data_IF_422312604540
#
_entry.id   IF_422312604540
#
_cell.length_a   1.000
_cell.length_b   1.000
_cell.length_c   1.000
_cell.angle_alpha   90.00
_cell.angle_beta   90.00
_cell.angle_gamma   90.00
#
_symmetry.space_group_name_H-M   'P 1'
#
loop_
_entity.id
_entity.type
_entity.pdbx_description
1 polymer ?
#
# COMPACT_ATOMS: atom_id res chain seq x y z
N UNK A 1 -15.25 47.30 -16.21
CA UNK A 1 -15.91 47.65 -16.78
C UNK A 1 -16.28 47.90 -18.03
N UNK A 2 -15.73 47.25 -18.91
CA UNK A 2 -15.70 46.82 -20.17
C UNK A 2 -17.12 45.79 -20.54
N UNK A 3 -17.46 45.11 -19.48
CA UNK A 3 -18.57 43.90 -19.69
C UNK A 3 -19.77 44.86 -19.82
N UNK A 4 -19.98 45.71 -18.79
CA UNK A 4 -21.38 46.59 -18.49
C UNK A 4 -21.68 47.13 -19.95
N UNK A 5 -20.50 47.26 -20.65
CA UNK A 5 -20.92 48.22 -22.19
C UNK A 5 -22.01 47.10 -23.28
N UNK A 6 -21.31 45.66 -22.89
CA UNK A 6 -21.77 44.66 -23.80
C UNK A 6 -23.02 44.03 -23.97
N UNK A 7 -23.76 44.70 -22.67
CA UNK A 7 -25.14 44.05 -22.27
C UNK A 7 -25.06 42.75 -21.55
N UNK A 8 -23.77 42.22 -21.03
CA UNK A 8 -23.99 40.54 -20.25
C UNK A 8 -23.84 41.27 -18.78
N UNK A 9 -25.24 40.02 -18.41
CA UNK A 9 -25.28 40.56 -16.97
C UNK A 9 -24.48 39.53 -16.21
N UNK A 10 -23.51 40.44 -15.73
CA UNK A 10 -22.80 39.57 -14.91
C UNK A 10 -23.09 39.05 -13.40
N UNK A 11 -22.90 38.07 -13.00
CA UNK A 11 -23.80 37.01 -12.02
C UNK A 11 -23.39 37.85 -10.43
N UNK A 12 -23.16 38.64 -10.59
CA UNK A 12 -22.95 39.26 -9.08
C UNK A 12 -23.73 40.45 -9.04
N UNK A 13 -24.84 40.48 -9.44
CA UNK A 13 -26.62 41.45 -9.33
C UNK A 13 -27.42 40.45 -8.77
N UNK A 14 -27.64 39.15 -8.71
CA UNK A 14 -28.53 38.25 -8.13
C UNK A 14 -28.24 38.36 -6.78
N UNK A 15 -29.61 38.80 -6.45
CA UNK A 15 -29.57 38.76 -4.67
C UNK A 15 -28.86 37.83 -4.03
N UNK A 16 -28.02 37.38 -3.34
CA UNK A 16 -28.17 35.63 -2.92
C UNK A 16 -29.01 35.72 -2.01
N UNK A 17 -30.09 35.07 -1.88
CA UNK A 17 -30.94 34.26 -1.17
C UNK A 17 -30.34 33.94 0.25
N UNK A 18 -30.48 35.05 1.31
CA UNK A 18 -29.84 35.17 2.35
C UNK A 18 -30.71 33.83 3.19
N UNK A 19 -29.62 32.98 3.58
CA UNK A 19 -30.12 31.84 4.42
C UNK A 19 -29.87 30.43 3.43
N UNK A 20 -29.34 30.24 2.37
CA UNK A 20 -29.09 28.97 1.79
C UNK A 20 -27.40 28.69 2.35
N UNK A 21 -27.13 28.42 3.57
CA UNK A 21 -26.07 27.69 3.98
C UNK A 21 -26.20 26.66 2.79
N UNK A 22 -25.03 26.64 1.76
CA UNK A 22 -24.87 25.54 1.32
C UNK A 22 -24.54 23.82 1.69
N UNK A 23 -25.74 23.65 1.56
CA UNK A 23 -25.96 22.21 2.25
C UNK A 23 -24.32 21.36 1.42
N UNK A 24 -23.65 21.42 1.93
CA UNK A 24 -22.13 20.70 1.93
C UNK A 24 -22.95 19.31 1.23
N UNK A 25 -22.68 19.13 -0.14
CA UNK A 25 -23.49 17.84 -0.68
C UNK A 25 -22.81 16.66 0.46
N UNK A 26 -23.45 16.12 1.01
CA UNK A 26 -23.29 14.81 1.48
C UNK A 26 -22.63 13.71 0.36
N UNK A 27 -21.34 14.51 0.19
CA UNK A 27 -20.16 13.59 -1.30
C UNK A 27 -20.43 12.20 -0.33
N UNK A 28 -21.22 11.29 -1.10
CA UNK A 28 -21.28 10.16 -0.84
C UNK A 28 -19.68 9.55 -1.05
N UNK A 29 -19.44 9.11 0.29
CA UNK A 29 -17.76 8.81 0.82
C UNK A 29 -17.86 7.51 0.19
N UNK A 30 -16.88 7.52 -1.32
CA UNK A 30 -16.92 6.51 -2.13
C UNK A 30 -15.47 5.88 -1.39
N UNK A 31 -15.67 4.71 -1.39
CA UNK A 31 -14.34 3.92 -1.06
C UNK A 31 -13.13 4.15 -1.48
N UNK A 32 -13.39 4.09 -2.66
CA UNK A 32 -12.09 4.64 -3.32
C UNK A 32 -12.09 5.91 -4.37
N UNK A 33 -11.71 7.07 -3.93
CA UNK A 33 -11.91 8.38 -4.89
C UNK A 33 -10.52 8.91 -5.80
N UNK A 34 -10.96 8.67 -7.15
CA UNK A 34 -9.59 9.14 -8.29
C UNK A 34 -10.51 10.37 -8.97
N UNK A 35 -9.81 11.46 -8.52
CA UNK A 35 -9.52 12.37 -8.89
C UNK A 35 -9.83 13.04 -10.16
N UNK A 36 -10.10 14.28 -10.50
CA UNK A 36 -10.80 14.32 -12.45
C UNK A 36 -9.41 14.66 -12.88
N UNK A 37 -8.43 15.12 -12.62
CA UNK A 37 -7.24 15.17 -12.93
C UNK A 37 -6.18 13.89 -13.12
N UNK A 38 -6.57 12.97 -12.23
CA UNK A 38 -6.02 11.59 -11.89
C UNK A 38 -6.55 11.17 -13.61
N UNK A 39 -8.00 11.17 -13.12
CA UNK A 39 -8.26 10.49 -14.31
C UNK A 39 -7.79 10.64 -15.71
N UNK A 40 -7.89 12.32 -16.11
CA UNK A 40 -7.71 12.60 -17.29
C UNK A 40 -6.01 11.96 -17.53
N UNK A 41 -4.67 12.13 -16.61
CA UNK A 41 -3.26 11.34 -16.86
C UNK A 41 -3.59 9.52 -17.24
N UNK A 42 -4.59 9.44 -15.99
CA UNK A 42 -4.73 7.86 -16.43
C UNK A 42 -5.20 7.82 -17.75
N UNK A 43 -6.24 8.69 -18.33
CA UNK A 43 -6.61 8.16 -19.80
C UNK A 43 -5.86 8.83 -20.93
N UNK A 44 -5.06 9.20 -20.42
CA UNK A 44 -3.96 9.69 -21.41
C UNK A 44 -2.30 8.58 -21.14
N UNK A 45 -2.77 7.68 -20.15
CA UNK A 45 -1.29 7.01 -20.07
C UNK A 45 -0.11 7.56 -19.38
N UNK A 46 -0.43 9.07 -19.16
CA UNK A 46 0.11 9.42 -18.13
C UNK A 46 0.49 9.54 -16.60
N UNK A 47 1.86 9.90 -16.34
CA UNK A 47 1.97 9.54 -14.67
C UNK A 47 1.26 10.55 -13.66
N UNK A 48 0.53 10.05 -12.99
CA UNK A 48 -0.07 10.13 -11.66
C UNK A 48 0.90 10.21 -10.79
N UNK A 49 1.13 11.06 -10.00
CA UNK A 49 1.48 10.77 -8.57
C UNK A 49 0.92 10.57 -7.38
N UNK A 50 -1.18 10.52 -7.43
CA UNK A 50 -1.74 10.33 -6.20
C UNK A 50 -1.85 9.14 -6.74
N UNK A 51 -2.12 8.63 -8.01
CA UNK A 51 -2.04 7.18 -8.34
C UNK A 51 -1.50 6.04 -8.18
N UNK A 52 0.39 6.82 -8.35
CA UNK A 52 1.41 5.86 -7.70
C UNK A 52 1.12 5.50 -6.20
N UNK A 53 0.83 6.71 -5.31
CA UNK A 53 0.60 6.54 -3.65
C UNK A 53 -0.53 5.58 -3.83
N UNK A 54 -1.44 5.84 -4.43
CA UNK A 54 -2.61 4.70 -4.57
C UNK A 54 -2.50 3.40 -4.15
N UNK A 55 -1.58 3.34 -5.08
CA UNK A 55 -1.25 1.42 -5.65
C UNK A 55 -0.34 1.41 -4.79
N UNK A 56 0.69 2.01 -3.99
CA UNK A 56 1.64 1.70 -3.14
C UNK A 56 0.66 1.25 -1.50
N UNK A 57 -0.34 2.18 -1.33
CA UNK A 57 -1.34 2.01 -0.32
C UNK A 57 -2.14 0.53 -0.29
N UNK A 58 -2.35 0.69 -1.45
CA UNK A 58 -3.47 -0.21 -2.02
C UNK A 58 -2.83 -1.86 -1.71
N UNK A 59 -1.24 -1.94 -1.73
CA UNK A 59 -0.64 -3.15 -2.00
C UNK A 59 -0.44 -3.57 -0.33
N UNK A 60 0.02 -2.31 0.56
CA UNK A 60 0.54 -2.34 1.83
C UNK A 60 -0.34 -2.68 2.59
N UNK A 61 -2.02 -1.92 2.63
CA UNK A 61 -3.03 -2.51 3.45
C UNK A 61 -3.21 -4.15 3.20
N UNK A 62 -2.94 -4.91 2.35
CA UNK A 62 -3.48 -5.94 2.02
C UNK A 62 -2.54 -6.88 2.70
N UNK A 63 -1.29 -6.42 2.66
CA UNK A 63 -0.09 -7.09 3.49
C UNK A 63 0.06 -7.23 4.85
N UNK A 64 -0.63 -6.15 5.26
CA UNK A 64 -0.08 -5.29 6.55
C UNK A 64 -0.91 -5.66 7.72
N UNK A 65 -0.22 -6.19 8.76
CA UNK A 65 -1.51 -6.77 9.74
C UNK A 65 -1.71 -5.95 10.93
N UNK A 66 -0.81 -4.94 10.85
CA UNK A 66 -1.05 -3.65 12.14
C UNK A 66 -0.19 -2.60 11.13
N UNK A 67 -0.84 -1.22 12.09
CA UNK A 67 0.20 -0.13 12.19
C UNK A 67 1.17 -0.09 11.39
N UNK A 68 2.23 -0.50 12.16
CA UNK A 68 4.00 -0.46 12.41
C UNK A 68 4.24 -1.05 10.74
N UNK A 69 3.80 -2.67 10.70
CA UNK A 69 4.10 -3.05 9.50
C UNK A 69 3.34 -2.42 8.00
N UNK A 70 2.51 -1.93 8.49
CA UNK A 70 1.76 -1.02 7.21
C UNK A 70 2.88 0.36 6.80
N UNK A 71 3.02 0.80 8.34
CA UNK A 71 4.54 2.26 7.50
C UNK A 71 5.74 1.32 7.06
N UNK A 72 6.31 0.57 7.82
CA UNK A 72 7.76 0.02 7.44
C UNK A 72 7.23 -0.91 5.81
N UNK A 73 6.15 -1.27 5.69
CA UNK A 73 6.33 -2.12 4.17
C UNK A 73 5.82 -0.40 3.25
N UNK A 74 5.40 0.65 3.54
CA UNK A 74 5.33 1.65 2.91
C UNK A 74 7.07 2.51 2.48
N UNK A 75 7.54 2.80 3.43
CA UNK A 75 8.59 2.87 4.15
C UNK A 75 9.45 1.95 3.12
N UNK A 76 9.93 0.69 2.74
CA UNK A 76 10.12 -0.09 2.07
C UNK A 76 10.10 0.42 0.45
N UNK A 77 8.57 0.94 0.04
CA UNK A 77 8.33 1.10 -1.33
C UNK A 77 8.62 2.90 -1.37
N UNK A 78 9.30 3.59 -0.91
CA UNK A 78 9.64 4.61 -0.68
C UNK A 78 8.28 5.97 -0.15
N UNK A 79 7.52 5.63 0.57
CA UNK A 79 6.47 6.41 0.96
C UNK A 79 6.66 6.45 2.30
N UNK A 80 6.66 7.62 2.95
CA UNK A 80 6.51 8.56 4.20
C UNK A 80 5.17 8.30 4.80
N UNK A 81 4.21 7.71 6.03
CA UNK A 81 3.55 8.23 6.65
C UNK A 81 3.60 8.45 8.02
N UNK A 82 2.45 10.11 7.52
CA UNK A 82 2.74 10.85 9.32
C UNK A 82 1.26 11.13 9.38
N UNK A 83 1.01 11.93 10.72
CA UNK A 83 -0.13 12.44 11.34
C UNK A 83 -0.81 13.49 10.53
N UNK A 84 -1.63 13.52 10.53
CA UNK A 84 -1.97 15.33 10.01
C UNK A 84 -1.98 16.00 11.20
N UNK A 85 -2.25 17.76 11.20
CA UNK A 85 -2.05 18.58 12.01
C UNK A 85 -3.24 17.74 13.17
N UNK A 86 -2.32 18.26 14.53
CA UNK A 86 -3.23 18.23 16.12
C UNK A 86 -4.74 19.21 15.64
N UNK A 87 -4.23 20.13 14.81
CA UNK A 87 -5.34 21.25 14.87
C UNK A 87 -6.47 20.63 13.90
N UNK A 88 -6.09 19.09 12.96
CA UNK A 88 -7.16 19.25 11.83
C UNK A 88 -8.86 18.60 12.64
N UNK A 89 -9.53 19.04 12.33
CA UNK A 89 -10.97 18.43 12.82
C UNK A 89 -10.92 16.70 12.43
N UNK A 90 -10.20 16.31 11.83
CA UNK A 90 -10.31 14.69 11.67
C UNK A 90 -8.84 14.34 11.90
N UNK A 91 -8.61 12.95 12.02
CA UNK A 91 -7.14 12.49 12.46
C UNK A 91 -7.03 11.81 11.24
N UNK A 92 -6.51 12.35 10.18
CA UNK A 92 -5.87 11.46 9.17
C UNK A 92 -4.50 11.21 9.13
N UNK A 93 -3.98 9.49 7.80
CA UNK A 93 -2.65 10.11 7.57
C UNK A 93 -2.26 10.72 6.22
N UNK A 94 -1.22 11.37 6.31
CA UNK A 94 -0.63 12.15 4.74
C UNK A 94 0.28 11.18 4.46
N UNK A 95 0.28 10.52 3.29
CA UNK A 95 1.35 9.97 2.34
C UNK A 95 2.01 10.95 1.54
N UNK A 96 3.37 10.91 1.46
CA UNK A 96 4.30 11.71 1.16
C UNK A 96 5.05 10.52 0.15
N UNK A 97 5.94 10.84 -0.97
CA UNK A 97 7.03 10.40 -1.21
C UNK A 97 8.33 10.57 -0.19
N UNK A 98 9.64 9.62 -0.24
CA UNK A 98 10.37 10.34 0.78
C UNK A 98 11.78 11.09 0.08
N UNK A 99 11.75 10.91 -1.21
CA UNK A 99 12.72 11.54 -2.04
C UNK A 99 12.11 13.12 -2.70
N UNK A 100 10.63 13.14 -2.84
CA UNK A 100 9.74 14.07 -2.99
C UNK A 100 8.88 14.71 -1.80
N UNK A 101 8.90 14.70 -0.38
CA UNK A 101 8.02 15.28 0.06
C UNK A 101 7.00 16.32 0.03
N UNK A 102 7.01 17.12 -0.95
CA UNK A 102 6.23 18.30 -1.31
C UNK A 102 5.11 17.57 -1.96
N UNK A 103 5.25 16.32 -2.57
CA UNK A 103 3.97 15.67 -2.93
C UNK A 103 3.56 14.41 -1.53
N UNK A 104 2.44 15.34 -1.23
CA UNK A 104 1.59 15.02 -0.44
C UNK A 104 0.21 14.95 -0.48
N UNK A 105 -0.55 13.17 -0.21
CA UNK A 105 -1.75 13.33 -0.13
C UNK A 105 -2.63 13.08 1.22
N UNK A 106 -3.51 13.13 1.39
CA UNK A 106 -4.22 12.66 2.63
C UNK A 106 -4.85 11.66 2.02
N UNK A 107 -5.09 10.55 3.08
CA UNK A 107 -5.60 9.07 3.17
C UNK A 107 -7.67 9.01 2.65
N UNK A 108 -8.32 10.51 2.96
CA UNK A 108 -9.36 11.03 3.05
C UNK A 108 -9.68 11.10 1.74
N UNK A 109 -8.82 11.81 1.29
CA UNK A 109 -8.61 12.44 -0.49
C UNK A 109 -8.62 11.49 -1.52
N UNK A 110 -7.76 10.59 -1.44
CA UNK A 110 -8.09 9.51 -2.06
C UNK A 110 -9.00 8.52 -1.88
N UNK A 111 -10.04 7.74 -0.86
CA UNK A 111 -11.17 7.55 -0.19
C UNK A 111 -11.01 7.11 0.84
N UNK A 112 -12.38 6.90 1.47
CA UNK A 112 -12.34 6.33 2.64
C UNK A 112 -11.37 4.73 2.95
N UNK A 113 -10.96 4.40 2.08
CA UNK A 113 -10.30 2.46 2.60
C UNK A 113 -8.74 3.13 2.38
N UNK A 114 -8.17 4.57 2.19
CA UNK A 114 -7.27 5.21 2.65
C UNK A 114 -7.05 6.00 4.00
N UNK A 115 -8.07 6.07 4.39
CA UNK A 115 -7.63 6.83 5.76
C UNK A 115 -7.71 5.99 6.97
N UNK A 116 -6.81 7.19 8.18
CA UNK A 116 -6.44 6.81 9.29
C UNK A 116 -7.46 5.87 9.77
N UNK A 117 -8.50 6.19 9.85
CA UNK A 117 -9.76 5.75 10.93
C UNK A 117 -10.31 4.13 10.37
N UNK A 118 -10.15 4.18 8.98
CA UNK A 118 -10.44 2.44 8.48
C UNK A 118 -9.49 1.53 8.71
N UNK A 119 -8.46 2.41 8.32
CA UNK A 119 -7.01 1.33 8.24
C UNK A 119 -6.88 0.26 9.64
N UNK A 120 -6.75 2.00 10.29
CA UNK A 120 -6.69 1.35 12.17
C UNK A 120 -7.80 0.15 12.24
N UNK A 121 -9.06 0.39 12.24
CA UNK A 121 -9.99 -0.53 12.13
C UNK A 121 -9.92 -1.65 11.72
N UNK A 122 -9.50 -1.26 10.67
CA UNK A 122 -9.18 -2.66 9.41
C UNK A 122 -8.16 -4.06 10.20
N UNK A 123 -7.36 -3.33 11.19
CA UNK A 123 -5.68 -3.65 11.74
C UNK A 123 -6.51 -4.53 12.59
N UNK A 124 -7.36 -3.88 13.80
CA UNK A 124 -8.09 -4.04 14.95
C UNK A 124 -9.03 -5.42 14.61
N UNK A 125 -10.12 -5.39 13.74
CA UNK A 125 -10.81 -6.37 13.02
C UNK A 125 -9.98 -7.79 12.70
N UNK A 126 -9.11 -8.00 12.87
CA UNK A 126 -8.39 -9.22 11.72
C UNK A 126 -8.75 -9.63 10.37
N UNK A 127 -8.22 -9.05 9.56
CA UNK A 127 -9.60 -8.87 8.52
C UNK A 127 -9.68 -10.38 7.93
N UNK A 128 -11.05 -10.41 7.02
CA UNK A 128 -11.49 -11.23 6.32
C UNK A 128 -10.57 -11.09 5.08
N UNK A 129 -10.27 -12.04 4.25
CA UNK A 129 -9.95 -11.76 3.19
C UNK A 129 -7.79 -11.46 3.06
N UNK A 130 -7.67 -11.77 3.54
CA UNK A 130 -5.95 -11.77 3.86
C UNK A 130 -5.47 -12.52 2.92
N UNK A 131 -4.60 -12.55 2.41
CA UNK A 131 -4.19 -13.35 1.60
C UNK A 131 -2.74 -14.33 2.18
N UNK A 132 -2.97 -15.21 1.54
CA UNK A 132 -1.94 -16.38 2.68
C UNK A 132 -0.99 -15.96 2.87
N UNK A 133 0.07 -16.63 3.69
CA UNK A 133 1.60 -15.39 3.96
C UNK A 133 2.36 -15.76 3.09
N UNK A 134 2.62 -16.67 2.38
CA UNK A 134 3.49 -17.08 1.01
C UNK A 134 3.15 -15.95 0.00
N UNK A 135 1.45 -15.52 -0.14
CA UNK A 135 1.27 -14.67 -1.51
C UNK A 135 1.84 -13.42 -0.95
N UNK A 136 1.13 -13.58 0.46
CA UNK A 136 2.17 -11.77 0.95
C UNK A 136 3.70 -11.57 1.18
N UNK A 137 4.17 -12.39 0.89
CA UNK A 137 5.48 -12.39 0.27
C UNK A 137 5.70 -12.32 -0.72
N UNK A 138 5.61 -12.57 -1.75
CA UNK A 138 5.46 -13.01 -2.93
C UNK A 138 5.15 -11.31 -3.32
N UNK A 139 3.78 -10.97 -3.19
CA UNK A 139 3.57 -9.50 -3.51
C UNK A 139 4.64 -8.37 -2.87
N UNK A 140 4.71 -9.13 -1.63
CA UNK A 140 5.74 -7.57 -1.38
C UNK A 140 7.29 -7.34 -1.93
N UNK A 141 7.72 -9.30 -2.44
CA UNK A 141 8.82 -8.90 -3.42
C UNK A 141 8.65 -8.02 -5.00
N UNK A 142 7.24 -8.95 -5.38
CA UNK A 142 7.44 -7.80 -6.50
C UNK A 142 7.47 -6.11 -6.53
N UNK A 143 6.55 -5.74 -5.54
CA UNK A 143 6.30 -4.72 -5.11
C UNK A 143 7.55 -3.58 -4.73
N UNK A 144 8.59 -4.24 -4.12
CA UNK A 144 9.79 -4.01 -4.03
C UNK A 144 10.92 -3.98 -4.98
N UNK A 145 10.67 -4.98 -5.68
CA UNK A 145 11.57 -5.10 -7.05
C UNK A 145 11.09 -4.10 -8.06
N UNK A 146 9.78 -3.92 -8.59
CA UNK A 146 9.46 -2.64 -9.15
C UNK A 146 9.77 -1.68 -8.67
N UNK A 147 9.73 -1.05 -7.68
CA UNK A 147 9.88 0.41 -7.12
C UNK A 147 10.80 0.77 -6.98
N UNK A 148 12.26 -0.44 -6.61
CA UNK A 148 13.55 0.00 -7.19
C UNK A 148 13.67 -0.04 -8.41
N UNK A 149 13.56 -0.59 -9.51
CA UNK A 149 13.62 -0.25 -10.82
C UNK A 149 12.86 0.74 -11.52
N UNK A 150 12.16 1.53 -10.51
CA UNK A 150 11.11 2.76 -11.04
C UNK A 150 9.79 2.17 -11.94
N UNK A 151 9.61 0.96 -12.25
CA UNK A 151 8.28 0.14 -12.89
C UNK A 151 6.96 0.59 -12.01
N UNK A 152 6.45 1.41 -12.76
CA UNK A 152 5.18 2.25 -12.02
C UNK A 152 3.88 0.95 -12.47
N UNK A 153 4.44 0.91 -13.69
CA UNK A 153 3.00 0.08 -14.48
C UNK A 153 2.65 -1.31 -13.75
N UNK A 154 3.91 -1.84 -13.41
CA UNK A 154 3.95 -3.30 -12.66
C UNK A 154 2.97 -2.70 -11.31
N UNK A 155 3.74 -2.14 -10.21
CA UNK A 155 2.75 -1.73 -9.33
C UNK A 155 1.79 -1.17 -9.42
N UNK A 156 1.23 -0.89 -10.71
CA UNK A 156 -0.25 -0.34 -10.66
C UNK A 156 -1.24 -1.75 -11.03
N UNK A 157 -0.53 -2.68 -12.24
CA UNK A 157 -1.16 -3.93 -11.88
C UNK A 157 -1.15 -4.97 -10.73
N UNK A 158 -0.17 -5.09 -10.00
CA UNK A 158 -0.33 -5.66 -8.92
C UNK A 158 -1.56 -4.98 -7.83
N UNK A 159 -1.48 -3.62 -7.58
CA UNK A 159 -2.32 -2.81 -6.71
C UNK A 159 -3.93 -3.24 -7.08
N UNK A 160 -4.12 -3.39 -8.65
CA UNK A 160 -5.36 -3.49 -8.83
C UNK A 160 -5.76 -4.95 -9.05
N UNK A 161 -4.89 -5.96 -9.12
CA UNK A 161 -5.04 -7.34 -9.01
C UNK A 161 -5.41 -7.99 -7.32
N UNK A 162 -4.62 -7.41 -6.29
CA UNK A 162 -5.14 -7.51 -4.74
C UNK A 162 -5.68 -6.74 -4.76
N UNK A 163 -6.42 -5.66 -5.19
CA UNK A 163 -7.61 -5.15 -4.86
C UNK A 163 -9.04 -5.78 -5.11
N UNK A 164 -8.77 -6.34 -6.65
CA UNK A 164 -9.90 -7.51 -6.81
C UNK A 164 -9.79 -8.74 -5.65
N UNK A 165 -8.81 -9.30 -5.40
CA UNK A 165 -8.50 -10.33 -4.80
C UNK A 165 -9.55 -10.10 -3.42
N UNK A 166 -8.92 -8.57 -2.75
CA UNK A 166 -9.44 -8.07 -1.14
C UNK A 166 -11.25 -8.24 -1.51
N UNK A 167 -11.80 -7.81 -2.92
CA UNK A 167 -13.60 -7.24 -3.27
C UNK A 167 -13.86 -8.88 -3.60
N UNK A 168 -13.47 -9.44 -3.91
CA UNK A 168 -14.07 -10.86 -3.72
C UNK A 168 -13.28 -12.35 -2.52
N UNK A 169 -12.65 -11.44 -2.05
CA UNK A 169 -12.31 -12.48 -1.21
C UNK A 169 -11.62 -13.70 -0.81
N UNK A 170 -10.53 -13.63 -2.35
CA UNK A 170 -9.80 -14.79 -3.08
C UNK A 170 -8.63 -15.04 -2.28
N UNK A 171 -8.68 -16.46 -2.23
CA UNK A 171 -7.24 -16.91 -1.56
C UNK A 171 -6.56 -18.33 -2.58
N UNK A 172 -7.44 -18.17 -3.76
CA UNK A 172 -7.17 -19.36 -4.73
C UNK A 172 -7.63 -18.62 -6.02
N UNK A 173 -6.78 -19.48 -7.05
CA UNK A 173 -7.68 -19.00 -8.50
C UNK A 173 -8.74 -19.72 -8.63
N UNK A 174 -9.39 -20.68 -8.16
CA UNK A 174 -10.46 -21.15 -8.20
C UNK A 174 -11.68 -20.13 -7.42
N UNK A 175 -11.68 -19.17 -6.99
CA UNK A 175 -12.22 -18.58 -6.13
C UNK A 175 -13.11 -17.51 -7.25
N UNK A 176 -11.75 -16.76 -8.18
CA UNK A 176 -11.81 -15.87 -8.97
C UNK A 176 -13.05 -16.66 -9.87
N UNK A 177 -12.85 -17.79 -10.54
CA UNK A 177 -13.72 -18.33 -11.77
C UNK A 177 -14.84 -18.69 -10.87
N UNK A 178 -14.96 -18.38 -9.25
CA UNK A 178 -16.24 -18.92 -9.00
C UNK A 178 -16.99 -16.85 -8.76
N UNK A 179 -15.86 -16.09 -8.71
CA UNK A 179 -16.53 -14.99 -8.69
C UNK A 179 -17.14 -14.52 -10.13
N UNK A 180 -16.40 -15.01 -11.45
CA UNK A 180 -16.87 -14.68 -12.46
C UNK A 180 -18.39 -14.96 -12.58
N UNK A 181 -19.13 -15.93 -11.93
CA UNK A 181 -20.52 -16.41 -12.13
C UNK A 181 -21.13 -15.46 -11.39
N UNK A 182 -20.34 -14.90 -10.28
CA UNK A 182 -21.25 -13.99 -9.54
C UNK A 182 -20.33 -12.86 -8.90
N UNK A 183 -20.25 -11.82 -9.95
CA UNK A 183 -19.73 -10.70 -10.26
C UNK A 183 -20.16 -10.00 -9.14
N UNK A 184 -19.50 -9.54 -7.75
CA UNK A 184 -19.71 -8.23 -7.15
C UNK A 184 -20.31 -6.97 -7.57
N UNK A 185 -21.22 -6.62 -7.14
CA UNK A 185 -21.70 -4.97 -7.89
C UNK A 185 -20.28 -4.19 -7.87
N UNK A 186 -20.13 -3.63 -8.99
CA UNK A 186 -19.37 -2.48 -8.88
C UNK A 186 -17.86 -2.88 -9.58
N UNK A 187 -17.72 -4.15 -9.07
CA UNK A 187 -16.46 -4.76 -9.75
C UNK A 187 -16.58 -4.85 -11.66
N UNK A 188 -15.83 -3.95 -12.40
CA UNK A 188 -15.40 -4.77 -13.67
C UNK A 188 -14.74 -5.86 -14.33
N UNK A 189 -16.08 -6.96 -15.19
CA UNK A 189 -15.56 -8.02 -15.66
C UNK A 189 -13.69 -7.88 -16.25
N UNK A 190 -13.71 -7.06 -16.98
CA UNK A 190 -12.14 -6.81 -17.67
C UNK A 190 -11.34 -6.74 -16.21
N UNK A 191 -11.40 -5.66 -15.00
CA UNK A 191 -10.35 -5.93 -14.17
C UNK A 191 -9.97 -7.63 -13.47
N UNK A 192 -11.51 -7.87 -13.77
CA UNK A 192 -11.59 -9.23 -12.92
C UNK A 192 -10.30 -10.24 -14.05
N UNK A 193 -10.95 -9.92 -15.07
CA UNK A 193 -9.92 -10.95 -15.95
C UNK A 193 -8.42 -10.71 -16.03
N UNK A 194 -8.31 -9.51 -16.19
CA UNK A 194 -6.60 -8.83 -15.55
C UNK A 194 -6.16 -9.40 -14.46
N UNK A 195 -7.20 -9.36 -13.54
CA UNK A 195 -6.88 -9.71 -12.24
C UNK A 195 -5.92 -11.43 -12.18
N UNK A 196 -6.76 -11.96 -12.53
CA UNK A 196 -6.64 -13.19 -12.88
C UNK A 196 -5.39 -13.89 -13.74
N UNK A 197 -5.53 -13.16 -14.79
CA UNK A 197 -4.28 -13.34 -15.37
C UNK A 197 -2.70 -12.74 -15.06
N UNK A 198 -2.79 -11.75 -14.38
CA UNK A 198 -1.32 -11.33 -13.84
C UNK A 198 -1.12 -12.23 -12.21
N UNK A 199 -2.30 -12.64 -11.38
CA UNK A 199 -2.51 -13.24 -10.19
C UNK A 199 -1.78 -14.99 -10.98
N UNK A 200 -2.13 -15.50 -12.02
CA UNK A 200 -1.56 -16.94 -12.45
C UNK A 200 -0.19 -16.39 -13.28
N UNK A 201 0.06 -14.92 -14.14
CA UNK A 201 1.35 -15.02 -14.48
C UNK A 201 2.47 -15.07 -13.45
N UNK A 202 1.99 -14.23 -12.65
CA UNK A 202 3.12 -14.08 -11.26
C UNK A 202 3.35 -15.34 -10.62
N UNK A 203 1.93 -16.44 -10.33
CA UNK A 203 2.08 -17.72 -9.66
C UNK A 203 1.98 -16.92 -8.60
N UNK A 204 0.74 -16.31 -8.10
CA UNK A 204 0.44 -15.72 -6.38
C UNK A 204 -0.24 -15.99 -5.61
N UNK A 205 -1.25 -17.11 -6.31
CA UNK A 205 -1.97 -17.75 -5.55
C UNK A 205 -2.19 -19.06 -6.05
N UNK A 206 -2.20 -20.49 -4.89
CA UNK A 206 -2.83 -21.46 -5.34
C UNK A 206 -3.91 -21.75 -6.53
N UNK A 207 -3.79 -22.47 -7.36
CA UNK A 207 -4.99 -22.99 -8.24
C UNK A 207 -5.94 -23.31 -7.63
N UNK A 208 -6.24 -24.18 -6.40
CA UNK A 208 -7.39 -24.54 -5.55
C UNK A 208 -6.87 -24.12 -3.72
N UNK A 209 -7.80 -24.44 -3.21
CA UNK A 209 -8.32 -24.05 -1.85
C UNK A 209 -7.43 -25.23 -0.78
N UNK A 210 -5.94 -25.24 -0.99
CA UNK A 210 -5.48 -26.18 0.07
C UNK A 210 -5.36 -26.00 1.73
N UNK A 211 -6.72 -26.64 2.46
CA UNK A 211 -6.30 -26.61 3.63
C UNK A 211 -5.64 -25.97 4.40
N UNK A 212 -5.49 -25.05 5.18
CA UNK A 212 -4.53 -24.21 5.62
C UNK A 212 -4.15 -25.23 7.10
N UNK A 213 -2.74 -26.14 6.95
CA UNK A 213 -2.35 -27.26 7.77
C UNK A 213 -1.79 -26.00 8.69
N UNK A 214 -2.84 -25.84 9.62
CA UNK A 214 -2.55 -25.31 10.79
C UNK A 214 -1.32 -25.80 11.81
N UNK A 215 -0.53 -24.62 11.40
CA UNK A 215 1.21 -25.12 12.04
C UNK A 215 0.82 -24.44 13.77
N UNK A 216 -0.13 -25.67 14.29
CA UNK A 216 -0.52 -24.43 15.69
C UNK A 216 0.49 -25.08 16.62
N UNK A 217 1.92 -25.62 16.30
CA UNK A 217 3.04 -26.29 17.11
C UNK A 217 3.70 -24.79 17.42
N UNK A 218 3.92 -23.93 16.73
CA UNK A 218 5.32 -22.91 16.88
C UNK A 218 4.53 -21.90 17.25
N UNK A 219 3.36 -21.64 18.13
CA UNK A 219 2.67 -20.48 18.44
C UNK A 219 2.74 -19.98 19.78
N UNK A 220 3.38 -21.08 20.53
CA UNK A 220 2.80 -20.77 22.42
C UNK A 220 4.34 -20.49 23.17
N UNK A 221 5.36 -20.37 22.20
CA UNK A 221 6.37 -19.20 22.58
C UNK A 221 6.83 -17.87 22.17
N UNK A 222 6.31 -17.46 21.29
CA UNK A 222 6.41 -15.89 20.77
C UNK A 222 6.29 -14.80 22.07
N UNK A 223 7.06 -13.87 21.42
CA UNK A 223 6.45 -12.91 22.39
C UNK A 223 4.75 -11.77 21.76
N UNK A 224 4.09 -11.16 22.65
CA UNK A 224 3.07 -11.10 22.36
C UNK A 224 3.03 -10.05 21.13
N UNK A 225 4.16 -9.57 20.70
CA UNK A 225 4.57 -8.35 19.30
C UNK A 225 5.14 -9.30 17.76
N UNK A 226 5.49 -10.58 18.49
CA UNK A 226 6.39 -11.66 17.36
C UNK A 226 5.39 -12.37 16.73
N UNK A 227 4.19 -12.62 17.07
CA UNK A 227 2.85 -13.48 16.97
C UNK A 227 2.29 -12.79 15.97
N UNK A 228 2.08 -11.39 15.27
CA UNK A 228 1.61 -10.81 14.83
C UNK A 228 2.67 -10.11 13.73
N UNK A 229 3.60 -10.72 13.31
CA UNK A 229 4.44 -10.03 12.24
C UNK A 229 4.48 -11.22 11.32
N UNK A 230 4.80 -11.02 9.92
CA UNK A 230 4.49 -11.74 8.93
C UNK A 230 6.20 -12.64 9.23
N UNK A 231 6.01 -13.92 9.02
CA UNK A 231 7.50 -15.13 8.94
C UNK A 231 8.16 -14.02 7.77
N UNK A 232 8.62 -13.61 6.77
CA UNK A 232 9.42 -13.45 5.86
C UNK A 232 10.00 -11.89 6.30
N UNK A 233 9.02 -10.94 7.54
CA UNK A 233 9.48 -10.01 7.92
C UNK A 233 10.59 -10.48 9.37
N UNK A 234 10.82 -11.38 9.95
CA UNK A 234 11.73 -12.00 10.39
C UNK A 234 13.04 -12.40 10.04
N UNK A 235 13.05 -13.13 9.00
CA UNK A 235 14.21 -13.76 7.87
C UNK A 235 14.94 -12.34 7.09
N UNK A 236 14.43 -11.13 6.93
CA UNK A 236 14.63 -10.14 6.78
C UNK A 236 15.78 -9.05 7.36
N UNK A 237 15.01 -9.78 8.77
CA UNK A 237 15.76 -9.18 9.52
C UNK A 237 16.86 -9.59 10.11
N UNK A 238 17.00 -11.00 10.36
CA UNK A 238 18.11 -11.49 10.44
C UNK A 238 19.49 -11.47 9.45
N UNK A 239 19.02 -11.36 8.35
CA UNK A 239 19.89 -11.35 7.13
C UNK A 239 20.58 -10.07 7.09
N UNK A 240 20.00 -8.77 7.34
CA UNK A 240 20.53 -7.45 7.69
C UNK A 240 21.40 -7.45 9.06
N UNK A 241 21.39 -8.09 10.22
CA UNK A 241 22.19 -8.33 10.87
C UNK A 241 23.66 -9.08 10.72
N UNK A 242 23.05 -10.19 9.83
CA UNK A 242 24.68 -10.75 8.84
C UNK A 242 24.99 -10.20 8.16
N UNK A 243 24.67 -9.23 7.62
CA UNK A 243 25.36 -8.56 6.41
C UNK A 243 26.07 -6.96 7.45
N UNK A 244 25.42 -6.78 8.20
CA UNK A 244 26.40 -5.92 9.15
C UNK A 244 27.67 -6.30 10.54
N UNK A 245 28.01 -7.41 10.26
CA UNK A 245 28.97 -7.92 10.82
C UNK A 245 30.14 -7.92 10.20
N UNK A 246 30.96 -7.22 10.57
CA UNK A 246 32.51 -6.49 9.94
C UNK A 246 32.72 -7.89 10.18
N UNK A 247 33.47 -8.94 8.96
CA UNK A 247 34.23 -9.91 8.74
C UNK A 247 35.39 -9.94 9.92
N UNK A 248 35.63 -10.16 10.99
CA UNK A 248 37.04 -10.02 12.01
C UNK A 248 38.17 -10.91 11.03
N UNK A 249 38.53 -10.05 10.05
CA UNK A 249 40.01 -10.35 9.76
C UNK A 249 40.63 -11.05 10.34
N UNK A 250 41.34 -12.21 10.74
CA UNK A 250 42.05 -12.59 10.95
C UNK A 250 43.70 -12.25 10.78
N UNK A 251 44.15 -11.06 11.46
CA UNK A 251 45.69 -10.47 11.47
C UNK A 251 45.93 -11.75 12.30
N UNK A 252 47.02 -12.71 11.94
CA UNK A 252 47.78 -13.20 12.71
C UNK A 252 48.99 -12.51 12.57
N UNK A 253 49.26 -12.38 14.25
CA UNK A 253 50.55 -11.71 13.93
C UNK A 253 51.81 -12.68 14.18
N UNK A 254 52.64 -12.61 13.11
CA UNK A 254 53.96 -13.07 13.01
C UNK A 254 54.51 -12.30 14.53
N UNK A 255 54.99 -12.62 15.22
CA UNK A 255 56.26 -12.78 16.09
C UNK A 255 57.42 -13.20 15.64
N UNK A 256 57.77 -12.21 15.24
CA UNK A 256 59.32 -12.82 14.64
C UNK A 256 60.29 -12.29 16.28
N UNK A 257 60.76 -13.40 16.61
CA UNK A 257 61.61 -13.40 17.72
C UNK A 257 63.27 -13.36 17.01
N UNK A 258 63.95 -12.05 17.28
CA UNK A 258 65.23 -11.97 16.58
C UNK A 258 66.21 -11.15 17.74
N UNK A 259 67.22 -11.50 18.91
CA UNK A 259 68.18 -11.87 18.57
C UNK A 259 68.80 -10.43 19.28
N UNK A 260 69.18 -11.10 20.92
CA UNK A 260 70.67 -10.06 22.18
C UNK A 260 71.50 -10.37 20.63
N UNK A 261 72.36 -9.13 20.52
CA UNK A 261 73.72 -9.54 21.57
C UNK A 261 74.28 -8.18 21.40
N UNK A 262 75.16 -7.72 22.04
CA UNK A 262 76.79 -7.06 22.37
C UNK A 262 76.83 -5.99 22.00
N UNK A 263 76.66 -4.54 22.62
CA UNK A 263 77.81 -4.03 23.25
C UNK A 263 77.12 -2.53 24.10
#
# INVERSE_FOLDING_TARGET
KLAKGMGLSWFEDAPRPEGTKRKRSVVSKQRVHVGRAERELEGKGEYSWVGDIRARVSIARMIARNEDEFKSVLKAMGLDVKDNSAKAVRRDWIYSFDDRPTLRVSGEKMGLSFGKEHLTRRFASGSMGRLADATEREVFRIASEAYKVGYIAELRKLSDAVSVCEAIGAQSIDDFVAAESRLPRGLDPAKLAAAVEYMTEKELLPTSHMPAIQDSRRNAQQKPWEKNQPSWMKDRKSNERRQEQPSRSQYGGNRDRGNRDAR
#
